data_IF_082426902073
#
_entry.id   IF_082426902073
#
_cell.length_a   1.000
_cell.length_b   1.000
_cell.length_c   1.000
_cell.angle_alpha   90.00
_cell.angle_beta   90.00
_cell.angle_gamma   90.00
#
_symmetry.space_group_name_H-M   'P 1'
#
loop_
_entity.id
_entity.type
_entity.pdbx_description
1 polymer ?
#
# COMPACT_ATOMS: atom_id res chain seq x y z
N UNK A 1 -28.02 -18.40 11.11
CA UNK A 1 -26.76 -17.81 12.13
C UNK A 1 -26.43 -16.33 11.80
N UNK A 2 -26.34 -15.84 13.35
CA UNK A 2 -26.52 -14.00 12.72
C UNK A 2 -24.57 -14.53 12.61
N UNK A 3 -24.27 -12.98 12.12
CA UNK A 3 -23.19 -12.18 12.18
C UNK A 3 -23.20 -11.17 12.61
N UNK A 4 -22.86 -10.83 13.60
CA UNK A 4 -23.22 -9.37 14.19
C UNK A 4 -21.69 -8.46 14.04
N UNK A 5 -21.92 -7.68 12.33
CA UNK A 5 -21.37 -6.65 12.28
C UNK A 5 -20.74 -5.48 13.48
N UNK A 6 -20.63 -6.29 14.25
CA UNK A 6 -19.90 -5.03 15.56
C UNK A 6 -18.87 -4.58 14.84
N UNK A 7 -18.36 -3.55 13.97
CA UNK A 7 -17.22 -2.56 13.94
C UNK A 7 -17.75 -1.61 12.07
N UNK A 8 -18.60 -1.00 12.83
CA UNK A 8 -18.63 0.47 11.93
C UNK A 8 -17.69 1.59 12.38
N UNK A 9 -16.14 1.09 12.48
CA UNK A 9 -15.14 2.07 13.23
C UNK A 9 -15.08 3.22 12.25
N UNK A 10 -14.66 4.28 12.76
CA UNK A 10 -15.07 5.93 12.07
C UNK A 10 -13.95 5.86 11.10
N UNK A 11 -14.10 6.58 10.19
CA UNK A 11 -13.63 6.80 8.97
C UNK A 11 -12.46 7.56 9.56
N UNK A 12 -11.23 7.07 9.35
CA UNK A 12 -10.16 8.22 9.94
C UNK A 12 -10.20 9.72 9.57
N UNK A 13 -10.35 10.44 10.54
CA UNK A 13 -10.45 11.94 10.59
C UNK A 13 -9.57 12.84 11.50
N UNK A 14 -8.56 13.37 11.10
CA UNK A 14 -8.36 13.93 9.73
C UNK A 14 -8.47 13.17 8.08
N UNK A 15 -8.39 13.12 7.16
CA UNK A 15 -8.30 12.98 6.13
C UNK A 15 -7.28 14.08 5.50
N UNK A 16 -6.36 13.76 5.61
CA UNK A 16 -4.77 14.55 5.39
C UNK A 16 -4.07 14.29 4.00
N UNK A 17 -3.68 15.51 3.44
CA UNK A 17 -2.92 15.23 1.92
C UNK A 17 -1.61 13.70 2.28
N UNK A 18 -1.46 14.19 2.95
CA UNK A 18 0.05 12.95 3.64
C UNK A 18 -0.93 11.51 3.61
N UNK A 19 -1.92 11.31 4.45
CA UNK A 19 -2.81 10.24 4.36
C UNK A 19 -3.17 9.30 2.78
N UNK A 20 -3.75 10.54 2.15
CA UNK A 20 -4.06 10.07 1.02
C UNK A 20 -3.02 9.62 0.19
N UNK A 21 -1.69 10.46 0.69
CA UNK A 21 -0.22 9.64 -0.85
C UNK A 21 0.03 8.44 -0.11
N UNK A 22 -0.15 8.25 1.19
CA UNK A 22 0.52 6.83 1.60
C UNK A 22 -0.56 5.91 0.80
N UNK A 23 -1.89 6.59 0.57
CA UNK A 23 -2.84 4.91 0.36
C UNK A 23 -2.80 5.32 -0.66
N UNK A 24 -2.34 6.18 -1.94
CA UNK A 24 -2.20 5.99 -3.40
C UNK A 24 -0.81 5.24 -3.76
N UNK A 25 0.50 5.02 -2.84
CA UNK A 25 1.45 4.54 -2.65
C UNK A 25 1.12 2.77 -2.60
N UNK A 26 0.45 2.96 -1.24
CA UNK A 26 -0.01 1.49 -0.90
C UNK A 26 -0.68 1.01 -1.89
N UNK A 27 -1.50 1.85 -2.42
CA UNK A 27 -2.71 1.08 -3.60
C UNK A 27 -2.09 1.22 -5.52
N UNK A 28 -1.07 1.74 -5.47
CA UNK A 28 0.27 1.51 -6.51
C UNK A 28 1.03 0.05 -6.29
N UNK A 29 1.26 -0.23 -4.73
CA UNK A 29 2.28 -1.60 -4.79
C UNK A 29 2.34 -2.49 -5.06
N UNK A 30 0.91 -2.88 -5.48
CA UNK A 30 0.38 -4.45 -5.61
C UNK A 30 0.51 -5.51 -4.39
N UNK A 31 0.90 -4.86 -3.41
CA UNK A 31 0.66 -5.28 -1.86
C UNK A 31 -1.26 -5.59 -2.01
N UNK A 32 -1.26 -6.96 -0.91
CA UNK A 32 -2.50 -7.12 -0.53
C UNK A 32 -2.45 -8.19 0.58
N UNK A 33 -1.43 -7.67 1.64
CA UNK A 33 -1.49 -7.93 2.76
C UNK A 33 -1.93 -7.12 3.84
N UNK A 34 -2.97 -7.75 4.41
CA UNK A 34 -4.51 -7.28 5.51
C UNK A 34 -3.60 -6.86 6.50
N UNK A 35 -2.19 -7.52 7.11
CA UNK A 35 -1.68 -6.40 8.28
C UNK A 35 -0.77 -5.42 8.24
N UNK A 36 -0.18 -5.47 6.66
CA UNK A 36 -0.41 -3.90 6.02
C UNK A 36 -0.84 -2.75 6.21
N UNK A 37 -2.12 -3.15 5.86
CA UNK A 37 -3.21 -2.52 5.52
C UNK A 37 -3.87 -2.17 6.43
N UNK A 38 -4.11 -2.82 7.42
CA UNK A 38 -4.71 -2.32 8.92
C UNK A 38 -3.52 -0.99 9.37
N UNK A 39 -2.46 -0.96 9.07
CA UNK A 39 -1.49 -0.07 9.64
C UNK A 39 -2.12 1.92 9.58
N UNK A 40 -2.94 1.49 8.00
CA UNK A 40 -3.13 2.87 7.22
C UNK A 40 -4.39 3.24 7.49
N UNK A 41 -5.24 2.39 8.52
CA UNK A 41 -7.07 2.80 8.99
C UNK A 41 -7.56 1.63 9.39
N UNK A 42 -8.65 1.99 9.67
CA UNK A 42 -9.70 0.73 10.42
C UNK A 42 -9.87 -0.53 8.90
N UNK A 43 -9.93 -1.90 9.53
CA UNK A 43 -10.54 -2.73 8.87
C UNK A 43 -11.78 -2.20 7.81
N UNK A 44 -12.48 -2.13 7.93
CA UNK A 44 -13.53 -1.34 7.46
C UNK A 44 -13.49 0.16 6.43
N UNK A 45 -12.34 0.89 6.71
CA UNK A 45 -12.49 1.41 5.76
C UNK A 45 -11.62 0.98 4.61
N UNK A 46 -10.53 0.16 4.93
CA UNK A 46 -9.03 -0.01 4.42
C UNK A 46 -9.61 -1.56 3.28
N UNK A 47 -10.94 -2.55 3.74
CA UNK A 47 -11.27 -2.96 2.69
C UNK A 47 -12.33 -1.98 1.74
N UNK A 48 -13.11 -1.20 2.26
CA UNK A 48 -14.06 -0.61 1.01
C UNK A 48 -13.37 0.28 0.13
N UNK A 49 -11.93 0.59 0.38
CA UNK A 49 -10.43 0.72 -0.45
C UNK A 49 -10.12 -0.21 -1.48
N UNK A 50 -9.79 -1.39 -0.70
CA UNK A 50 -10.13 -2.91 -1.62
C UNK A 50 -11.12 -2.81 -2.79
N UNK A 51 -12.12 -2.83 -2.51
CA UNK A 51 -13.45 -2.89 -3.18
C UNK A 51 -13.10 -1.98 -4.36
N UNK A 52 -13.30 -0.32 -3.95
CA UNK A 52 -13.03 0.63 -4.66
C UNK A 52 -11.70 0.30 -5.77
N UNK A 53 -10.89 -0.16 -5.19
CA UNK A 53 -9.83 -0.59 -6.02
C UNK A 53 -9.96 -1.97 -7.78
N UNK A 54 -10.64 -2.58 -6.83
CA UNK A 54 -10.72 -3.98 -7.58
C UNK A 54 -12.11 -3.26 -8.95
N UNK A 55 -12.75 -2.54 -8.28
CA UNK A 55 -14.04 -1.51 -9.37
C UNK A 55 -13.27 -0.84 -10.45
N UNK A 56 -12.09 -0.09 -10.06
CA UNK A 56 -11.66 0.50 -10.91
C UNK A 56 -10.59 -0.75 -12.32
N UNK A 57 -10.59 -0.23 -13.48
CA UNK A 57 -9.69 -0.16 -14.57
C UNK A 57 -8.56 -0.81 -14.68
N UNK A 58 -7.07 -1.41 -14.62
CA UNK A 58 -5.35 -0.93 -14.58
C UNK A 58 -5.01 -1.68 -13.43
N UNK A 59 -6.27 -2.31 -12.36
CA UNK A 59 -6.31 -2.83 -11.21
C UNK A 59 -6.09 -3.92 -10.99
N UNK A 60 -5.11 -5.06 -10.67
CA UNK A 60 -5.71 -6.27 -10.50
C UNK A 60 -6.70 -6.56 -9.84
N UNK A 61 -8.16 -7.30 -10.56
CA UNK A 61 -9.08 -7.17 -10.41
C UNK A 61 -9.40 -8.39 -9.54
N UNK A 62 -8.50 -9.34 -9.44
CA UNK A 62 -9.14 -10.54 -8.83
C UNK A 62 -8.82 -10.64 -7.49
N UNK A 63 -7.26 -10.10 -6.92
CA UNK A 63 -6.79 -9.75 -5.87
C UNK A 63 -7.61 -9.08 -4.60
N UNK A 64 -7.90 -8.10 -5.12
CA UNK A 64 -9.00 -6.92 -3.93
C UNK A 64 -9.92 -7.42 -3.25
N UNK A 65 -10.93 -8.36 -3.46
CA UNK A 65 -11.89 -8.81 -3.38
C UNK A 65 -11.60 -10.01 -2.02
N UNK A 66 -10.53 -10.19 -2.33
CA UNK A 66 -10.18 -11.52 -1.46
C UNK A 66 -9.49 -10.68 -0.09
N UNK A 67 -8.84 -9.73 -0.63
CA UNK A 67 -8.89 -9.34 0.67
C UNK A 67 -9.59 -8.09 1.48
N UNK A 68 -10.69 -7.56 0.93
CA UNK A 68 -11.48 -6.83 0.97
C UNK A 68 -12.22 -7.37 2.18
N UNK A 69 -12.74 -8.90 1.86
CA UNK A 69 -13.32 -9.92 2.74
C UNK A 69 -12.45 -10.48 3.97
N UNK A 70 -11.04 -10.47 3.82
CA UNK A 70 -10.30 -10.46 4.99
C UNK A 70 -10.35 -9.48 6.24
N UNK A 71 -10.43 -8.49 5.58
CA UNK A 71 -9.96 -6.86 6.00
C UNK A 71 -11.74 -6.94 7.09
N UNK A 72 -12.51 -6.80 6.43
CA UNK A 72 -14.06 -6.74 6.81
C UNK A 72 -15.05 -7.65 5.99
N UNK A 73 -15.58 -8.71 6.61
CA UNK A 73 -16.72 -9.58 6.18
C UNK A 73 -18.01 -8.67 5.72
N UNK A 74 -17.95 -9.28 4.15
CA UNK A 74 -18.94 -8.55 3.93
C UNK A 74 -19.34 -7.23 3.20
N UNK A 75 -17.40 -6.63 2.83
CA UNK A 75 -17.93 -5.41 2.54
C UNK A 75 -18.05 -5.59 0.75
N UNK A 76 -17.70 -6.54 -0.17
CA UNK A 76 -18.59 -6.79 -1.41
C UNK A 76 -19.48 -6.66 -1.03
N UNK A 77 -20.53 -6.95 -0.72
CA UNK A 77 -21.49 -6.49 -0.84
C UNK A 77 -22.31 -5.23 -1.14
N UNK A 78 -23.52 -5.11 -1.59
CA UNK A 78 -23.31 -3.59 -2.27
C UNK A 78 -24.11 -2.79 -1.37
N UNK A 79 -24.92 -3.16 -0.09
CA UNK A 79 -25.30 -2.35 1.11
C UNK A 79 -24.21 -1.83 1.81
N UNK A 80 -23.18 -2.86 2.33
CA UNK A 80 -22.59 -2.22 2.78
C UNK A 80 -21.07 -1.31 2.32
N UNK A 81 -20.97 -1.98 1.09
CA UNK A 81 -19.65 -0.73 0.11
C UNK A 81 -20.83 0.72 -0.17
N UNK A 82 -21.90 0.64 -0.51
CA UNK A 82 -22.82 1.98 -0.45
C UNK A 82 -22.31 2.96 0.33
N UNK A 83 -22.81 1.90 1.39
CA UNK A 83 -23.15 3.01 2.57
C UNK A 83 -21.15 3.32 3.46
N UNK A 84 -20.51 2.65 3.04
CA UNK A 84 -18.90 2.90 2.83
C UNK A 84 -18.67 4.23 1.61
N UNK A 85 -19.00 4.18 0.66
CA UNK A 85 -19.39 5.37 -0.36
C UNK A 85 -19.92 6.69 0.13
N UNK A 86 -20.61 6.71 1.12
CA UNK A 86 -21.61 7.67 1.63
C UNK A 86 -20.50 8.52 3.06
N UNK A 87 -19.82 7.73 3.31
CA UNK A 87 -18.70 8.03 4.87
C UNK A 87 -17.47 8.11 4.23
N UNK A 88 -16.53 7.86 3.31
CA UNK A 88 -15.62 8.06 2.77
C UNK A 88 -15.36 9.40 2.28
N UNK A 89 -14.16 10.15 2.89
CA UNK A 89 -13.58 11.23 2.24
C UNK A 89 -12.84 11.17 1.05
N UNK A 90 -12.50 9.93 0.11
CA UNK A 90 -11.76 9.32 -0.82
C UNK A 90 -13.11 9.61 -1.77
N UNK A 91 -12.47 10.63 -2.74
CA UNK A 91 -13.03 11.11 -3.93
C UNK A 91 -13.04 10.29 -5.04
N UNK A 92 -13.44 8.91 -5.24
CA UNK A 92 -13.02 7.70 -6.45
C UNK A 92 -12.20 8.42 -7.81
N UNK A 93 -12.89 9.75 -8.13
CA UNK A 93 -12.54 10.58 -9.37
C UNK A 93 -11.28 11.08 -9.49
N UNK A 94 -11.11 11.47 -8.53
CA UNK A 94 -9.31 11.68 -8.13
C UNK A 94 -8.63 10.94 -7.37
N UNK A 95 -8.75 10.01 -6.62
CA UNK A 95 -7.70 9.20 -6.68
C UNK A 95 -7.52 8.09 -7.50
N UNK A 96 -8.59 7.46 -8.24
CA UNK A 96 -8.16 6.28 -9.07
C UNK A 96 -7.08 6.87 -10.09
N UNK A 97 -6.89 8.13 -10.81
CA UNK A 97 -6.31 8.61 -11.68
C UNK A 97 -4.69 8.82 -11.35
N UNK A 98 -4.58 9.27 -10.29
CA UNK A 98 -3.28 9.25 -9.24
C UNK A 98 -2.82 7.89 -9.03
N UNK A 99 -3.76 6.89 -8.43
CA UNK A 99 -2.82 5.88 -8.27
C UNK A 99 -2.35 4.97 -9.57
N UNK A 100 -3.34 5.09 -10.94
CA UNK A 100 -2.67 4.21 -12.16
C UNK A 100 -1.49 5.63 -12.39
N UNK A 101 -1.15 6.45 -12.39
CA UNK A 101 -0.44 7.64 -12.71
C UNK A 101 0.95 6.90 -11.74
N UNK A 102 0.79 6.75 -10.46
CA UNK A 102 1.75 6.18 -9.49
C UNK A 102 2.20 4.92 -9.67
N UNK A 103 1.23 4.16 -10.59
CA UNK A 103 1.75 2.52 -11.11
C UNK A 103 2.57 3.03 -12.05
N UNK A 104 2.65 3.64 -13.08
CA UNK A 104 2.92 3.99 -14.41
C UNK A 104 4.61 4.60 -13.97
N UNK A 105 4.50 5.42 -12.96
CA UNK A 105 5.82 5.97 -12.60
C UNK A 105 6.19 5.31 -11.12
N UNK A 106 7.07 4.17 -11.07
CA UNK A 106 6.77 3.83 -9.56
C UNK A 106 8.24 4.78 -9.38
N UNK A 107 7.28 5.66 -7.89
CA UNK A 107 8.34 6.62 -7.36
C UNK A 107 9.83 6.53 -7.25
N UNK A 108 10.66 6.90 -8.08
CA UNK A 108 11.95 6.74 -8.27
C UNK A 108 12.77 6.49 -6.69
N UNK A 109 12.39 7.39 -5.92
CA UNK A 109 12.78 7.58 -4.46
C UNK A 109 12.55 6.34 -3.80
N UNK A 110 12.42 5.39 -4.23
CA UNK A 110 12.55 3.57 -3.53
C UNK A 110 13.96 3.16 -4.25
N UNK A 111 14.23 3.60 -5.52
CA UNK A 111 15.05 2.95 -6.32
C UNK A 111 15.66 3.78 -5.60
N UNK A 112 15.92 4.84 -5.29
CA UNK A 112 17.09 6.12 -4.80
C UNK A 112 17.47 5.83 -3.93
N UNK A 113 16.70 5.50 -2.60
CA UNK A 113 17.31 4.73 -0.92
C UNK A 113 17.66 3.61 -0.93
N UNK A 114 17.50 2.51 -2.27
CA UNK A 114 18.29 1.21 -2.42
C UNK A 114 19.20 1.14 -3.29
N UNK A 115 19.04 1.80 -4.16
CA UNK A 115 20.70 2.15 -5.08
C UNK A 115 21.67 3.00 -3.77
N UNK A 116 21.19 4.12 -3.13
CA UNK A 116 22.32 4.55 -2.43
C UNK A 116 22.77 3.99 -1.00
N UNK A 117 21.86 2.76 -0.65
CA UNK A 117 22.39 1.70 0.44
C UNK A 117 23.05 0.58 -0.28
N UNK A 118 23.23 0.33 -1.75
CA UNK A 118 23.34 -0.72 -2.73
C UNK A 118 24.87 -0.42 -3.02
N UNK A 119 25.13 1.13 -3.23
CA UNK A 119 26.52 1.87 -3.60
C UNK A 119 27.36 1.97 -2.56
N UNK A 120 26.60 2.21 -1.19
CA UNK A 120 27.43 2.66 -0.17
C UNK A 120 27.96 0.96 0.37
N UNK A 121 27.30 0.09 -0.01
CA UNK A 121 27.68 -1.49 0.51
C UNK A 121 28.61 -2.42 -0.63
N UNK A 122 28.73 -1.39 -1.84
CA UNK A 122 29.99 -1.51 -3.08
C UNK A 122 30.64 -0.97 -2.85
N UNK A 123 30.90 0.36 -2.22
CA UNK A 123 31.99 0.99 -1.44
C UNK A 123 33.26 0.02 -0.33
N UNK A 124 32.13 -0.48 0.38
CA UNK A 124 32.64 -1.00 2.03
C UNK A 124 33.31 -2.38 1.25
N UNK A 125 32.70 -3.02 0.46
CA UNK A 125 32.88 -4.46 -0.14
C UNK A 125 34.49 -4.32 -1.11
N UNK A 126 34.53 -3.19 -1.73
CA UNK A 126 35.59 -2.49 -2.34
C UNK A 126 37.17 -1.99 -1.47
N UNK A 127 36.72 -1.54 -0.38
CA UNK A 127 37.71 -1.12 0.52
C UNK A 127 38.30 -2.27 1.13
N UNK A 128 37.27 -3.25 1.55
CA UNK A 128 37.39 -4.31 2.71
C UNK A 128 38.87 -5.42 1.64
N UNK A 129 38.08 -5.61 0.07
CA UNK A 129 38.70 -6.12 -0.57
C UNK A 129 40.61 -5.65 -0.93
N UNK A 130 40.48 -4.29 -0.80
CA UNK A 130 41.59 -3.47 -0.98
C UNK A 130 42.83 -3.86 0.54
N UNK A 131 42.11 -3.73 1.53
CA UNK A 131 42.57 -4.14 2.79
C UNK A 131 43.42 -5.49 3.17
N UNK A 132 42.45 -6.70 2.35
CA UNK A 132 42.77 -7.53 2.50
C UNK A 132 44.53 -8.49 1.40
N UNK A 133 44.24 -7.62 0.60
CA UNK A 133 45.25 -7.68 -0.30
C UNK A 133 46.71 -6.76 0.24
N UNK A 134 46.24 -5.41 1.20
CA UNK A 134 47.45 -4.90 1.07
C UNK A 134 48.29 -6.11 2.99
N UNK A 135 47.41 -6.41 2.92
CA UNK A 135 47.96 -7.28 4.31
C UNK A 135 48.63 -8.83 3.92
N UNK A 136 48.05 -9.42 2.86
CA UNK A 136 48.35 -10.68 1.85
C UNK A 136 50.41 -9.74 1.27
N UNK A 137 50.24 -8.68 0.97
CA UNK A 137 51.52 -8.28 0.16
C UNK A 137 52.36 -8.12 1.50
N UNK A 138 52.30 -7.82 2.93
CA UNK A 138 53.08 -7.41 4.06
C UNK A 138 53.50 -8.68 5.25
N UNK A 139 53.34 -9.91 4.57
CA UNK A 139 54.15 -11.14 5.03
C UNK A 139 55.26 -11.70 4.05
#
# INVERSE_FOLDING_TARGET
MAHTAAGNDPIPLPFTRKLETQLIDLAASDNTDSTTWRKHGSPFFMSGLAVLLASARGVDREKYPGLAEELHPGMIELEVFDRWLKLTPIRAARFLPRVRQQKKQPRRHVVTALASSLEEFGSLYRKFAKQIENHRIAT
#
